data_IF_824736643611
#
_entry.id   IF_824736643611
#
_cell.length_a   1.000
_cell.length_b   1.000
_cell.length_c   1.000
_cell.angle_alpha   90.00
_cell.angle_beta   90.00
_cell.angle_gamma   90.00
#
_symmetry.space_group_name_H-M   'P 1'
#
loop_
_entity.id
_entity.type
_entity.pdbx_description
1 polymer ?
#
# COMPACT_ATOMS: atom_id res chain seq x y z
N UNK A 1 15.85 -4.63 -22.20
CA UNK A 1 17.00 -4.15 -21.89
C UNK A 1 17.10 -2.75 -20.98
N UNK A 2 16.02 -2.03 -22.17
CA UNK A 2 16.40 -0.17 -20.57
C UNK A 2 14.94 -0.31 -19.59
N UNK A 3 14.41 -1.07 -19.76
CA UNK A 3 13.69 -1.34 -18.11
C UNK A 3 14.26 -1.85 -17.15
N UNK A 4 14.78 -3.13 -17.37
CA UNK A 4 16.02 -3.68 -16.55
C UNK A 4 17.02 -2.99 -15.75
N UNK A 5 18.02 -1.84 -16.86
CA UNK A 5 18.73 -0.93 -16.39
C UNK A 5 18.21 -0.06 -16.13
N UNK A 6 16.96 0.64 -15.90
CA UNK A 6 16.37 1.15 -15.17
C UNK A 6 16.25 0.73 -13.27
N UNK A 7 15.10 -0.45 -13.00
CA UNK A 7 15.61 -0.91 -12.29
C UNK A 7 16.59 -1.22 -11.45
N UNK A 8 17.79 -1.27 -12.37
CA UNK A 8 18.87 -1.70 -11.50
C UNK A 8 19.35 -0.17 -11.06
N UNK A 9 19.11 0.80 -11.69
CA UNK A 9 19.72 1.99 -11.17
C UNK A 9 19.06 2.51 -10.06
N UNK A 10 17.92 2.06 -9.98
CA UNK A 10 16.78 2.43 -8.55
C UNK A 10 17.27 1.50 -7.24
N UNK A 11 17.74 0.63 -7.75
CA UNK A 11 18.24 -0.32 -7.22
C UNK A 11 19.33 0.41 -6.36
N UNK A 12 20.31 0.01 -6.99
CA UNK A 12 22.04 0.12 -6.45
C UNK A 12 22.22 2.02 -6.25
N UNK A 13 21.92 2.83 -7.40
CA UNK A 13 22.02 4.24 -7.13
C UNK A 13 21.16 5.42 -5.70
N UNK A 14 19.42 4.18 -5.75
CA UNK A 14 18.75 5.18 -5.14
C UNK A 14 18.81 4.64 -4.08
N UNK A 15 17.68 3.41 -3.67
CA UNK A 15 17.24 2.34 -2.58
C UNK A 15 18.42 2.55 -1.72
N UNK A 16 19.53 1.54 -2.41
CA UNK A 16 20.63 1.16 -1.43
C UNK A 16 21.62 2.39 -0.54
N UNK A 17 21.65 3.73 -1.29
CA UNK A 17 22.09 4.66 -0.69
C UNK A 17 21.01 5.18 0.37
N UNK A 18 19.73 5.29 -0.01
CA UNK A 18 18.93 5.98 1.54
C UNK A 18 18.79 5.00 2.09
N UNK A 19 18.74 3.52 1.67
CA UNK A 19 19.00 2.52 2.72
C UNK A 19 19.91 2.88 4.09
N UNK A 20 21.25 2.97 3.69
CA UNK A 20 21.95 3.13 4.53
C UNK A 20 22.02 4.59 5.60
N UNK A 21 21.54 5.91 5.28
CA UNK A 21 20.57 6.64 5.98
C UNK A 21 19.37 6.04 6.42
N UNK A 22 18.24 5.79 6.02
CA UNK A 22 17.57 5.34 7.24
C UNK A 22 17.81 4.37 8.59
N UNK A 23 18.68 3.25 7.88
CA UNK A 23 19.37 2.54 8.78
C UNK A 23 20.36 3.19 9.70
N UNK A 24 20.89 4.08 9.36
CA UNK A 24 21.72 4.61 10.25
C UNK A 24 20.85 5.82 11.50
N UNK A 25 20.05 6.22 11.09
CA UNK A 25 18.72 7.54 11.30
C UNK A 25 18.26 6.65 12.30
N UNK A 26 17.34 5.59 11.70
CA UNK A 26 16.54 4.98 12.94
C UNK A 26 16.83 3.77 13.55
N UNK A 27 18.77 3.45 13.70
CA UNK A 27 18.91 2.64 14.81
C UNK A 27 18.79 2.93 16.23
N UNK A 28 19.15 2.68 17.50
CA UNK A 28 19.28 2.82 18.34
C UNK A 28 20.29 3.60 19.00
N UNK A 29 21.19 4.27 18.31
CA UNK A 29 21.90 5.48 18.56
C UNK A 29 21.18 7.01 17.55
N UNK A 30 20.27 6.39 17.37
CA UNK A 30 19.51 7.94 17.18
C UNK A 30 18.92 8.54 17.26
N UNK A 31 18.95 8.19 19.00
CA UNK A 31 18.46 9.29 20.54
C UNK A 31 19.11 10.45 20.15
N UNK A 32 20.43 10.29 19.10
CA UNK A 32 21.24 11.76 18.96
C UNK A 32 20.70 12.77 18.36
N UNK A 33 19.92 12.28 17.31
CA UNK A 33 19.72 13.48 16.07
C UNK A 33 18.32 13.78 16.41
N UNK A 34 17.35 13.58 17.44
CA UNK A 34 15.83 14.76 17.76
C UNK A 34 15.05 14.20 17.08
N UNK A 35 14.44 14.86 16.81
CA UNK A 35 12.58 14.32 16.26
C UNK A 35 12.95 14.70 14.68
N UNK A 36 14.01 15.74 14.31
CA UNK A 36 14.34 15.75 12.52
C UNK A 36 15.14 14.55 12.01
N UNK A 37 15.91 14.39 12.87
CA UNK A 37 16.56 13.21 12.46
C UNK A 37 15.52 11.63 12.09
N UNK A 38 14.44 11.35 13.25
CA UNK A 38 13.49 10.25 12.87
C UNK A 38 12.78 10.79 11.96
N UNK A 39 12.13 11.88 11.41
CA UNK A 39 11.44 12.07 10.13
C UNK A 39 12.38 11.77 9.33
N UNK A 40 13.48 12.51 8.79
CA UNK A 40 14.44 12.09 7.61
C UNK A 40 14.96 10.52 7.67
N UNK A 41 14.72 9.72 9.19
CA UNK A 41 14.78 8.45 8.69
C UNK A 41 13.97 7.75 8.33
N UNK A 42 12.48 8.31 8.67
CA UNK A 42 11.42 7.39 8.38
C UNK A 42 10.92 7.60 6.68
N UNK A 43 11.29 9.20 6.13
CA UNK A 43 11.39 9.45 4.80
C UNK A 43 12.42 8.19 3.85
N UNK A 44 13.39 8.45 4.38
CA UNK A 44 14.52 7.74 4.02
C UNK A 44 13.99 6.23 4.00
N UNK A 45 13.39 5.77 4.69
CA UNK A 45 13.23 4.21 5.18
C UNK A 45 11.54 4.04 3.70
N UNK A 46 10.88 5.01 3.96
CA UNK A 46 9.94 4.80 2.70
C UNK A 46 10.45 5.01 1.54
N UNK A 47 11.46 5.94 0.74
CA UNK A 47 11.94 6.35 0.03
C UNK A 47 12.80 4.82 -1.07
N UNK A 48 13.23 4.05 0.67
CA UNK A 48 13.84 2.89 0.00
C UNK A 48 12.83 1.85 -0.11
N UNK A 49 12.23 1.43 -0.08
CA UNK A 49 11.00 0.27 -0.24
C UNK A 49 10.37 0.79 -1.13
N UNK A 50 10.25 1.57 -1.66
CA UNK A 50 9.39 2.36 -2.82
C UNK A 50 10.64 1.71 -4.31
N UNK A 51 11.70 2.95 -3.65
CA UNK A 51 13.37 1.99 -4.88
C UNK A 51 13.45 1.28 -4.94
N UNK A 52 13.67 0.20 -4.10
CA UNK A 52 13.81 -1.09 -3.91
C UNK A 52 13.24 -2.45 -4.32
N UNK A 53 11.71 -2.03 -4.35
CA UNK A 53 10.57 -3.02 -5.09
C UNK A 53 10.19 -2.48 -6.15
N UNK A 54 10.13 -1.54 -6.48
CA UNK A 54 9.75 -0.85 -7.83
C UNK A 54 10.44 -0.79 -8.98
N UNK A 55 12.43 -1.01 -8.24
CA UNK A 55 13.67 -1.21 -9.34
C UNK A 55 13.29 -2.81 -9.37
N UNK A 56 13.45 -3.89 -8.11
CA UNK A 56 13.06 -5.28 -8.66
C UNK A 56 11.82 -5.22 -9.42
N UNK A 57 11.00 -4.73 -9.38
CA UNK A 57 9.41 -4.72 -10.16
C UNK A 57 9.98 -4.67 -11.78
N UNK A 58 10.81 -3.33 -11.81
CA UNK A 58 10.95 -2.72 -13.68
C UNK A 58 12.29 -3.78 -14.04
N UNK A 59 13.03 -4.36 -13.53
CA UNK A 59 14.08 -5.45 -13.43
C UNK A 59 13.26 -6.56 -13.86
N UNK A 60 12.36 -7.32 -13.27
CA UNK A 60 11.66 -8.32 -13.48
C UNK A 60 10.47 -8.42 -14.68
N UNK A 61 9.78 -7.17 -15.24
CA UNK A 61 9.32 -6.31 -16.32
C UNK A 61 10.19 -6.73 -17.40
N UNK A 62 11.20 -6.34 -17.49
CA UNK A 62 12.72 -5.78 -18.23
C UNK A 62 13.02 -7.32 -18.59
N UNK A 63 13.48 -7.95 -17.76
CA UNK A 63 12.98 -9.62 -18.03
C UNK A 63 12.36 -10.16 -18.37
N UNK A 64 11.33 -10.46 -18.02
CA UNK A 64 9.93 -11.08 -19.19
C UNK A 64 9.62 -10.42 -20.52
N UNK A 65 10.20 -8.90 -20.70
CA UNK A 65 10.16 -9.04 -22.08
C UNK A 65 11.33 -9.35 -23.20
N UNK A 66 12.01 -10.02 -22.94
CA UNK A 66 13.03 -10.37 -23.23
C UNK A 66 12.75 -11.86 -23.78
N UNK A 67 12.05 -12.18 -22.73
CA UNK A 67 11.80 -14.09 -22.90
C UNK A 67 10.13 -13.81 -23.77
N UNK A 68 9.37 -12.79 -24.09
CA UNK A 68 8.28 -12.43 -24.67
C UNK A 68 7.16 -12.50 -23.52
N UNK A 69 7.39 -12.96 -22.43
CA UNK A 69 6.70 -12.31 -21.47
C UNK A 69 5.76 -10.92 -21.44
N UNK A 70 4.46 -10.95 -20.56
CA UNK A 70 4.13 -9.44 -20.48
C UNK A 70 4.12 -9.29 -18.93
N UNK A 71 4.11 -8.84 -17.96
CA UNK A 71 4.13 -8.56 -16.97
C UNK A 71 2.85 -7.21 -16.73
N UNK A 72 2.19 -7.40 -15.69
CA UNK A 72 1.76 -6.29 -15.58
C UNK A 72 2.68 -5.09 -14.60
N UNK A 73 2.18 -3.46 -14.19
CA UNK A 73 2.48 -2.74 -14.12
C UNK A 73 2.68 -2.94 -12.69
N UNK A 74 3.24 -2.65 -11.63
CA UNK A 74 3.08 -2.78 -10.16
C UNK A 74 3.43 -1.70 -9.32
N UNK A 75 3.25 -0.81 -9.70
CA UNK A 75 4.06 0.63 -9.58
C UNK A 75 3.17 1.85 -10.37
N UNK A 76 2.61 2.53 -9.67
CA UNK A 76 1.99 4.19 -10.85
C UNK A 76 2.42 5.33 -9.76
N UNK A 77 3.19 5.29 -9.18
CA UNK A 77 3.49 7.09 -8.73
C UNK A 77 2.99 6.50 -7.39
N UNK A 78 2.95 5.97 -6.10
CA UNK A 78 1.75 6.09 -5.20
C UNK A 78 2.39 7.14 -4.14
N UNK A 79 3.41 7.65 -3.94
CA UNK A 79 3.54 8.87 -3.16
C UNK A 79 2.82 10.42 -3.52
N UNK A 80 2.54 10.20 -4.91
CA UNK A 80 1.55 11.11 -5.37
C UNK A 80 0.08 11.52 -4.94
N UNK A 81 -0.08 10.21 -4.48
CA UNK A 81 -1.47 9.75 -3.81
C UNK A 81 -2.21 10.90 -2.89
N UNK A 82 -3.83 10.93 -2.90
CA UNK A 82 -4.18 12.01 -2.12
C UNK A 82 -5.68 11.35 -1.09
N UNK A 83 -4.78 9.87 -0.95
CA UNK A 83 -6.29 9.40 -0.12
C UNK A 83 -5.21 7.84 0.13
N UNK A 84 -5.68 7.17 0.99
CA UNK A 84 -5.22 6.02 1.41
C UNK A 84 -6.01 4.73 0.50
N UNK A 85 -7.08 5.01 -0.03
CA UNK A 85 -7.03 4.43 -1.26
C UNK A 85 -6.72 4.93 -2.24
N UNK A 86 -6.35 5.94 -2.79
CA UNK A 86 -5.84 6.06 -4.27
C UNK A 86 -4.28 5.32 -3.85
N UNK A 87 -3.40 5.67 -2.57
CA UNK A 87 -2.32 4.87 -2.74
C UNK A 87 -2.21 3.50 -2.86
N UNK A 88 -2.72 2.59 -1.95
CA UNK A 88 -2.97 0.99 -2.23
C UNK A 88 -3.60 0.79 -3.63
N UNK A 89 -4.57 1.83 -4.57
CA UNK A 89 -4.38 1.62 -5.99
C UNK A 89 -3.28 1.40 -6.86
N UNK A 90 -2.03 2.37 -6.13
CA UNK A 90 -0.43 2.71 -7.35
C UNK A 90 -0.13 2.01 -6.72
N UNK A 91 0.45 1.16 -5.31
CA UNK A 91 1.64 0.32 -4.93
C UNK A 91 0.96 -1.12 -4.88
N UNK A 92 1.67 -1.86 -5.28
CA UNK A 92 2.10 -3.43 -5.48
C UNK A 92 0.86 -3.82 -5.76
N UNK A 93 0.13 -3.49 -7.55
CA UNK A 93 -1.08 -3.71 -7.94
C UNK A 93 -1.11 -5.13 -8.53
N UNK A 94 -0.41 -5.68 -8.32
CA UNK A 94 -0.42 -7.34 -8.67
C UNK A 94 -0.64 -7.88 -7.93
N UNK A 95 -0.85 -8.08 -6.41
CA UNK A 95 -0.82 -8.20 -4.99
C UNK A 95 -2.33 -8.00 -5.12
N UNK A 96 -2.93 -6.90 -5.12
CA UNK A 96 -4.19 -5.50 -4.74
C UNK A 96 -4.94 -7.00 -5.85
N UNK A 97 -4.80 -6.96 -6.89
CA UNK A 97 -5.69 -7.33 -8.56
C UNK A 97 -5.42 -9.11 -7.47
N UNK A 98 -4.91 -9.69 -7.23
CA UNK A 98 -4.64 -11.06 -6.73
C UNK A 98 -5.88 -11.40 -5.38
N UNK A 99 -5.33 -10.80 -4.65
CA UNK A 99 -6.29 -10.42 -3.66
C UNK A 99 -7.84 -10.48 -3.14
N UNK A 100 -8.25 -9.22 -4.36
CA UNK A 100 -9.43 -8.35 -5.54
C UNK A 100 -9.78 -9.87 -6.22
N UNK A 101 -9.33 -10.46 -6.72
CA UNK A 101 -10.05 -11.45 -7.60
C UNK A 101 -10.07 -12.96 -7.24
N UNK A 102 -9.36 -13.55 -5.96
CA UNK A 102 -9.34 -14.19 -5.58
C UNK A 102 -9.88 -14.65 -3.81
N UNK A 103 -9.37 -13.49 -3.56
CA UNK A 103 -10.21 -13.56 -1.97
C UNK A 103 -11.35 -12.56 -1.80
N UNK A 104 -11.27 -10.95 -2.33
CA UNK A 104 -12.48 -10.66 -2.00
C UNK A 104 -13.85 -10.85 -2.88
N UNK A 105 -13.66 -10.93 -4.21
CA UNK A 105 -14.55 -11.23 -5.29
C UNK A 105 -14.75 -12.70 -4.51
N UNK A 106 -14.37 -13.73 -4.89
CA UNK A 106 -15.19 -15.23 -3.97
C UNK A 106 -15.66 -14.76 -2.82
N UNK A 107 -15.24 -14.14 -1.61
CA UNK A 107 -15.83 -13.72 -0.07
C UNK A 107 -17.58 -13.13 -0.26
N UNK A 108 -18.01 -12.64 -1.59
CA UNK A 108 -19.12 -12.07 -1.79
C UNK A 108 -18.57 -10.29 -2.55
N UNK A 109 -17.25 -9.74 -2.25
CA UNK A 109 -17.64 -8.68 -2.69
C UNK A 109 -18.27 -7.71 -1.97
N UNK A 110 -18.83 -6.36 -2.77
CA UNK A 110 -19.78 -5.57 -2.32
C UNK A 110 -20.97 -5.86 -3.18
N UNK A 111 -21.09 -7.04 -3.64
CA UNK A 111 -22.18 -7.55 -4.37
C UNK A 111 -23.30 -8.50 -2.81
N UNK A 112 -23.51 -8.26 -2.36
CA UNK A 112 -24.74 -9.16 -1.51
C UNK A 112 -25.82 -8.95 -2.61
N UNK A 113 -26.02 -10.56 -2.92
CA UNK A 113 -26.95 -11.06 -4.15
C UNK A 113 -28.97 -10.79 -3.35
N UNK A 114 -29.79 -10.10 -3.78
CA UNK A 114 -30.73 -10.52 -3.29
C UNK A 114 -31.64 -11.71 -2.83
N UNK A 115 -31.18 -12.06 -1.45
CA UNK A 115 -31.83 -13.15 -1.06
C UNK A 115 -32.60 -12.93 0.22
N UNK A 116 -32.40 -11.72 0.66
CA UNK A 116 -32.66 -10.94 2.31
C UNK A 116 -33.95 -10.07 2.10
N UNK A 117 -35.13 -10.13 3.00
CA UNK A 117 -35.91 -9.20 3.28
C UNK A 117 -35.47 -7.68 3.44
N UNK A 118 -36.00 -6.44 2.63
CA UNK A 118 -35.06 -4.84 2.64
C UNK A 118 -34.31 -4.55 3.58
N UNK A 119 -35.07 -4.70 4.51
CA UNK A 119 -34.58 -3.98 6.00
C UNK A 119 -33.37 -4.64 6.44
N UNK A 120 -32.95 -5.47 6.42
CA UNK A 120 -31.92 -6.60 6.55
C UNK A 120 -30.99 -6.34 6.00
N UNK A 121 -31.28 -6.61 4.54
CA UNK A 121 -30.08 -6.62 3.61
C UNK A 121 -29.28 -5.77 3.50
N UNK A 122 -29.34 -4.29 4.16
CA UNK A 122 -28.09 -3.04 4.16
C UNK A 122 -27.61 -3.07 5.39
N UNK A 123 -28.11 -4.06 6.69
CA UNK A 123 -27.03 -4.05 7.66
C UNK A 123 -26.22 -5.45 7.28
N UNK A 124 -26.56 -6.31 6.16
CA UNK A 124 -25.92 -7.64 5.98
C UNK A 124 -24.54 -6.91 4.93
N UNK A 125 -25.51 -6.40 4.11
CA UNK A 125 -24.17 -5.74 2.77
C UNK A 125 -23.10 -5.23 3.41
N UNK A 126 -23.37 -4.39 4.37
CA UNK A 126 -22.39 -3.50 5.45
C UNK A 126 -21.80 -4.28 5.65
N UNK A 127 -22.03 -5.26 7.01
CA UNK A 127 -21.24 -6.05 7.31
C UNK A 127 -20.56 -6.80 7.02
N UNK A 128 -21.01 -7.89 5.47
CA UNK A 128 -20.05 -8.75 4.73
C UNK A 128 -19.05 -7.91 3.82
N UNK A 129 -19.08 -6.47 3.60
CA UNK A 129 -18.29 -5.46 2.97
C UNK A 129 -17.24 -5.46 3.72
N UNK A 130 -17.76 -4.87 4.73
CA UNK A 130 -16.73 -4.71 6.21
C UNK A 130 -15.56 -5.65 6.76
N UNK A 131 -16.19 -6.92 6.47
CA UNK A 131 -15.81 -8.15 6.79
C UNK A 131 -14.61 -8.45 5.60
N UNK A 132 -14.89 -8.08 4.29
CA UNK A 132 -13.98 -8.70 3.51
C UNK A 132 -13.11 -8.12 3.17
N UNK A 133 -13.01 -6.76 3.67
CA UNK A 133 -11.75 -6.03 3.84
C UNK A 133 -10.76 -6.20 4.65
N UNK A 134 -11.50 -6.24 6.29
CA UNK A 134 -10.55 -6.56 7.23
C UNK A 134 -9.93 -8.30 7.02
N UNK A 135 -10.64 -9.39 6.41
CA UNK A 135 -9.57 -10.42 6.57
C UNK A 135 -8.68 -10.62 4.86
N UNK A 136 -9.41 -9.65 3.72
CA UNK A 136 -8.24 -9.21 2.63
C UNK A 136 -6.96 -8.61 3.72
N UNK A 137 -7.35 -7.83 4.54
CA UNK A 137 -5.95 -7.24 5.17
C UNK A 137 -5.59 -7.60 5.81
N UNK A 138 -5.73 -8.13 6.96
CA UNK A 138 -5.22 -9.33 7.92
C UNK A 138 -4.66 -10.07 6.58
N UNK A 139 -4.97 -10.99 6.03
CA UNK A 139 -4.27 -12.19 4.71
C UNK A 139 -3.36 -11.36 4.29
N UNK A 140 -3.60 -10.03 3.20
CA UNK A 140 -1.74 -9.11 3.42
C UNK A 140 -1.24 -8.93 4.25
N UNK A 141 -1.16 -8.91 5.56
CA UNK A 141 -0.37 -8.45 6.43
C UNK A 141 0.38 -10.35 6.73
N UNK A 142 -0.40 -10.79 7.04
CA UNK A 142 0.20 -12.82 7.00
C UNK A 142 0.89 -12.68 5.95
N UNK A 143 0.68 -12.27 4.37
CA UNK A 143 1.15 -12.96 3.69
C UNK A 143 2.70 -12.10 3.63
N UNK A 144 3.06 -10.86 4.20
CA UNK A 144 4.49 -10.45 4.39
C UNK A 144 5.16 -10.86 5.30
N UNK A 145 4.55 -12.17 6.35
CA UNK A 145 5.13 -12.66 7.19
C UNK A 145 4.21 -13.16 8.31
N UNK A 146 4.95 -14.23 8.99
CA UNK A 146 3.58 -14.81 10.08
C UNK A 146 4.02 -14.52 11.24
N UNK A 147 3.92 -12.69 11.47
CA UNK A 147 4.05 -12.48 12.71
C UNK A 147 3.02 -11.14 13.29
N UNK A 148 2.62 -10.99 14.29
CA UNK A 148 1.37 -10.41 14.92
C UNK A 148 1.60 -8.94 14.23
N UNK A 149 3.01 -8.31 13.96
CA UNK A 149 3.13 -7.33 13.45
C UNK A 149 2.48 -7.08 12.39
N UNK A 150 3.01 -8.01 11.47
CA UNK A 150 2.46 -7.75 10.12
C UNK A 150 0.81 -7.70 9.84
N UNK A 151 0.38 -8.49 10.67
CA UNK A 151 -1.06 -8.74 10.83
C UNK A 151 -1.85 -7.71 11.18
N UNK A 152 -1.21 -6.91 12.33
CA UNK A 152 -1.67 -5.54 13.13
C UNK A 152 -1.79 -4.33 12.06
N UNK A 153 -0.60 -4.97 11.48
CA UNK A 153 0.07 -3.74 9.97
C UNK A 153 -1.29 -3.71 9.01
N UNK A 154 -1.68 -4.72 8.22
CA UNK A 154 -2.28 -5.45 7.62
C UNK A 154 -3.91 -4.66 8.34
N UNK A 155 -4.60 -4.94 9.49
CA UNK A 155 -5.31 -4.60 10.28
C UNK A 155 -5.46 -2.99 10.58
N UNK A 156 -4.39 -2.11 10.45
CA UNK A 156 -4.19 -0.87 10.62
C UNK A 156 -4.76 -0.15 9.23
N UNK A 157 -4.34 -1.25 8.13
CA UNK A 157 -4.67 -0.27 6.65
C UNK A 157 -5.97 -0.72 6.47
N UNK A 158 -6.65 -2.12 6.83
CA UNK A 158 -8.04 -2.50 6.65
C UNK A 158 -8.85 -1.19 7.45
N UNK A 159 -9.03 -0.98 8.73
CA UNK A 159 -9.50 -0.05 9.38
C UNK A 159 -9.58 1.24 8.93
N UNK A 160 -8.62 1.67 8.32
CA UNK A 160 -8.14 3.12 7.73
C UNK A 160 -9.25 3.55 5.85
N UNK A 161 -9.25 1.66 5.29
CA UNK A 161 -9.82 1.84 3.77
C UNK A 161 -11.61 2.24 4.21
N UNK A 162 -11.55 1.69 5.54
CA UNK A 162 -13.32 1.46 5.61
C UNK A 162 -13.26 2.96 6.34
N UNK A 163 -12.91 3.53 7.25
CA UNK A 163 -12.97 4.98 7.53
C UNK A 163 -13.17 6.01 6.46
N UNK A 164 -12.24 5.98 5.35
CA UNK A 164 -12.33 6.14 4.26
C UNK A 164 -13.52 6.09 3.88
N UNK A 165 -13.72 4.86 3.27
CA UNK A 165 -14.77 4.69 2.49
C UNK A 165 -16.69 5.19 2.84
N UNK A 166 -16.24 4.82 4.50
CA UNK A 166 -17.89 5.05 5.22
C UNK A 166 -17.95 6.59 5.32
N UNK A 167 -16.74 7.80 5.64
CA UNK A 167 -17.22 8.88 6.14
C UNK A 167 -16.22 9.92 5.55
N UNK A 168 -14.51 9.78 5.77
CA UNK A 168 -13.78 10.21 4.94
C UNK A 168 -13.95 11.10 3.87
N UNK A 169 -14.14 9.89 2.91
CA UNK A 169 -14.11 10.24 1.11
C UNK A 169 -14.65 11.59 0.92
N UNK A 170 -16.00 11.61 1.41
CA UNK A 170 -16.87 13.11 1.42
C UNK A 170 -15.95 14.17 1.63
N UNK A 171 -15.81 14.53 2.74
CA UNK A 171 -15.17 15.60 3.52
C UNK A 171 -13.57 15.63 2.54
N UNK A 172 -12.67 14.59 2.78
CA UNK A 172 -11.86 14.97 1.78
C UNK A 172 -11.84 15.34 0.23
N UNK A 173 -13.07 15.17 -0.29
CA UNK A 173 -13.21 15.84 -2.10
C UNK A 173 -13.30 16.92 -1.38
N UNK A 174 -13.85 17.39 -0.52
CA UNK A 174 -13.73 19.01 -0.22
C UNK A 174 -12.60 20.08 -0.09
N UNK A 175 -11.16 18.87 -0.01
CA UNK A 175 -10.39 19.73 0.52
C UNK A 175 -9.35 19.85 -0.61
N UNK A 176 -8.01 20.97 -0.85
CA UNK A 176 -8.10 21.04 -1.64
C UNK A 176 -6.84 20.25 -2.12
N UNK A 177 -6.73 19.88 -3.01
CA UNK A 177 -5.55 18.54 -3.77
C UNK A 177 -4.32 18.57 -2.48
N UNK A 178 -3.49 19.93 -1.95
CA UNK A 178 -2.67 19.61 -1.43
C UNK A 178 -2.89 19.06 0.53
N UNK A 179 -3.98 19.61 0.86
CA UNK A 179 -4.44 18.90 2.00
C UNK A 179 -4.74 17.59 2.25
N UNK A 180 -5.14 17.47 0.31
CA UNK A 180 -5.31 15.71 0.77
C UNK A 180 -4.22 14.84 0.15
N UNK A 181 -3.13 15.26 0.02
CA UNK A 181 -1.86 14.67 -0.71
C UNK A 181 -0.95 14.85 0.78
N UNK A 182 -0.97 16.19 1.81
CA UNK A 182 -0.72 15.78 3.10
C UNK A 182 -1.27 14.91 4.09
N UNK A 183 -2.27 14.65 4.39
CA UNK A 183 -3.07 13.82 4.71
C UNK A 183 -2.70 12.27 4.10
N UNK A 184 -2.71 11.88 3.21
CA UNK A 184 -2.50 10.59 2.36
C UNK A 184 -0.42 10.43 3.11
N UNK A 185 0.05 11.35 2.60
CA UNK A 185 1.79 11.38 3.23
C UNK A 185 2.12 10.62 4.99
N UNK A 186 1.07 12.16 5.55
CA UNK A 186 1.44 11.55 6.85
C UNK A 186 0.70 10.10 7.71
N UNK A 187 -0.33 9.54 7.09
CA UNK A 187 -0.64 8.22 7.35
C UNK A 187 0.41 7.32 6.72
N UNK A 188 0.84 7.53 5.57
CA UNK A 188 1.66 6.46 4.95
C UNK A 188 2.37 6.68 5.69
N UNK A 189 3.35 7.50 6.36
CA UNK A 189 4.69 7.53 6.63
C UNK A 189 4.83 6.90 8.36
N UNK A 190 3.19 7.42 8.89
CA UNK A 190 2.82 6.27 10.42
C UNK A 190 2.69 4.78 10.09
N UNK A 191 2.59 4.67 8.93
CA UNK A 191 2.32 2.60 8.92
C UNK A 191 3.21 2.00 8.51
#
# INVERSE_FOLDING_TARGET
IRRFIKGLGKKVLIADNVGYMATALLSLEAYNYGFLGALIGIVAYALQIYFDFSGYSDMAIGLGRMFGFKFLENFNYPYIATSITDFWRRWHISLSSFFKDYVYIPLGGSRVKKIINVRNILIVWMLTGLCNVMVVWTLTGLWHGANINFMLWGMYYGILLLIEKLFLHKYLEKLPKVLRHLYAIIIILIG
#
